data_IF_943964295557
#
_entry.id   IF_943964295557
#
_cell.length_a   1.000
_cell.length_b   1.000
_cell.length_c   1.000
_cell.angle_alpha   90.00
_cell.angle_beta   90.00
_cell.angle_gamma   90.00
#
_symmetry.space_group_name_H-M   'P 1'
#
loop_
_entity.id
_entity.type
_entity.pdbx_description
1 polymer ?
#
# COMPACT_ATOMS: atom_id res chain seq x y z
N UNK A 1 -81.98 27.46 -13.04
CA UNK A 1 -81.55 29.12 -13.17
C UNK A 1 -80.42 28.48 -13.62
N UNK A 2 -79.57 29.41 -14.98
CA UNK A 2 -78.19 28.70 -15.05
C UNK A 2 -77.08 28.40 -14.00
N UNK A 3 -75.92 27.49 -14.16
CA UNK A 3 -74.57 28.00 -14.42
C UNK A 3 -73.80 27.27 -14.85
N UNK A 4 -73.21 27.25 -15.96
CA UNK A 4 -71.65 25.94 -16.41
C UNK A 4 -70.56 26.26 -15.44
N UNK A 5 -69.97 25.61 -15.09
CA UNK A 5 -68.21 25.76 -15.03
C UNK A 5 -67.54 24.70 -15.22
N UNK A 6 -66.91 24.58 -16.08
CA UNK A 6 -65.22 24.50 -16.32
C UNK A 6 -64.85 22.77 -15.65
N UNK A 7 -64.49 22.06 -16.62
CA UNK A 7 -63.45 20.95 -16.69
C UNK A 7 -62.04 21.06 -16.33
N UNK A 8 -61.71 20.50 -15.38
CA UNK A 8 -60.02 20.50 -14.91
C UNK A 8 -59.09 19.40 -15.87
N UNK A 9 -58.72 19.78 -16.77
CA UNK A 9 -57.57 18.71 -17.24
C UNK A 9 -56.31 18.94 -16.30
N UNK A 10 -56.34 17.93 -15.40
CA UNK A 10 -54.90 16.86 -14.73
C UNK A 10 -53.97 16.95 -15.86
N UNK A 11 -53.14 17.80 -15.88
CA UNK A 11 -51.39 17.75 -16.89
C UNK A 11 -50.64 16.48 -15.68
N UNK A 12 -51.40 15.65 -16.26
CA UNK A 12 -49.70 14.59 -15.33
C UNK A 12 -48.76 14.36 -16.33
N UNK A 13 -47.93 15.46 -15.57
CA UNK A 13 -45.97 15.47 -16.29
C UNK A 13 -45.82 14.19 -15.71
N UNK A 14 -45.51 13.53 -16.59
CA UNK A 14 -44.81 12.24 -16.60
C UNK A 14 -42.93 12.48 -16.17
N UNK A 15 -42.59 13.22 -15.22
CA UNK A 15 -41.35 13.04 -14.65
C UNK A 15 -41.05 11.69 -15.10
N UNK A 16 -39.87 11.73 -16.42
CA UNK A 16 -39.35 10.49 -16.64
C UNK A 16 -37.47 10.32 -15.42
N UNK A 17 -37.58 9.94 -14.34
CA UNK A 17 -36.34 10.15 -13.72
C UNK A 17 -35.84 8.97 -14.33
N UNK A 18 -34.70 9.67 -14.73
CA UNK A 18 -33.52 8.40 -15.63
C UNK A 18 -32.56 8.22 -14.43
N UNK A 19 -32.56 7.43 -14.47
CA UNK A 19 -31.55 7.10 -13.15
C UNK A 19 -30.28 6.17 -14.33
N UNK A 20 -29.73 6.75 -14.62
CA UNK A 20 -28.23 6.62 -15.14
C UNK A 20 -27.29 6.11 -14.32
N UNK A 21 -27.71 4.77 -13.91
CA UNK A 21 -26.39 3.86 -13.38
C UNK A 21 -25.23 3.86 -14.00
N UNK A 22 -24.63 5.09 -13.63
CA UNK A 22 -23.06 4.98 -14.00
C UNK A 22 -22.68 3.53 -13.04
N UNK A 23 -22.48 2.68 -14.65
CA UNK A 23 -20.76 1.48 -14.04
C UNK A 23 -20.29 2.15 -14.73
N UNK A 24 -19.40 2.26 -13.26
CA UNK A 24 -18.25 2.40 -13.31
C UNK A 24 -17.37 1.30 -14.50
N UNK A 25 -16.37 1.85 -15.44
CA UNK A 25 -15.62 1.03 -15.75
C UNK A 25 -14.87 -0.21 -14.97
N UNK A 26 -15.51 -1.56 -15.13
CA UNK A 26 -14.81 -2.30 -14.34
C UNK A 26 -13.12 -2.84 -14.97
N UNK A 27 -12.53 -2.64 -14.37
CA UNK A 27 -11.29 -2.84 -14.38
C UNK A 27 -10.82 -4.14 -14.04
N UNK A 28 -11.93 -5.12 -14.74
CA UNK A 28 -11.50 -6.14 -15.21
C UNK A 28 -10.67 -6.48 -16.74
N UNK A 29 -9.25 -6.96 -16.11
CA UNK A 29 -8.49 -7.52 -17.67
C UNK A 29 -8.01 -6.19 -18.07
N UNK A 30 -7.71 -5.33 -16.84
CA UNK A 30 -6.48 -4.23 -17.43
C UNK A 30 -5.33 -4.80 -16.44
N UNK A 31 -3.90 -5.12 -17.32
CA UNK A 31 -2.62 -5.47 -16.96
C UNK A 31 -1.84 -4.17 -16.40
N UNK A 32 -0.77 -4.36 -15.44
CA UNK A 32 -0.03 -3.80 -15.18
C UNK A 32 1.53 -4.53 -15.75
N UNK A 33 2.05 -4.29 -17.08
CA UNK A 33 3.52 -5.08 -17.38
C UNK A 33 4.69 -4.64 -16.70
N UNK A 34 5.45 -5.83 -15.76
CA UNK A 34 6.45 -5.70 -14.78
C UNK A 34 7.46 -6.57 -15.34
N UNK A 35 9.09 -5.67 -15.54
CA UNK A 35 9.89 -6.12 -15.44
C UNK A 35 10.64 -6.34 -14.64
N UNK A 36 10.60 -7.44 -14.02
CA UNK A 36 11.22 -8.22 -13.16
C UNK A 36 12.93 -8.75 -13.62
N UNK A 37 13.68 -8.71 -12.19
CA UNK A 37 15.10 -8.83 -12.47
C UNK A 37 15.04 -10.06 -11.06
N UNK A 38 15.63 -11.02 -11.78
CA UNK A 38 16.45 -12.27 -10.10
C UNK A 38 17.18 -12.57 -10.72
N UNK A 39 18.37 -13.23 -9.25
CA UNK A 39 19.59 -13.52 -9.82
C UNK A 39 19.49 -14.93 -9.49
N UNK A 40 20.27 -15.81 -10.64
CA UNK A 40 20.05 -17.43 -10.40
C UNK A 40 21.51 -17.63 -10.64
N UNK A 41 21.12 -18.72 -9.91
CA UNK A 41 22.45 -19.17 -9.89
C UNK A 41 23.32 -20.08 -11.00
N UNK A 42 24.38 -20.26 -11.10
CA UNK A 42 25.52 -20.53 -12.15
C UNK A 42 25.28 -21.73 -11.94
N UNK A 43 25.54 -22.91 -12.52
CA UNK A 43 25.32 -24.70 -12.43
C UNK A 43 26.87 -24.39 -12.51
N UNK A 44 27.73 -25.65 -11.83
CA UNK A 44 28.99 -25.55 -11.30
C UNK A 44 30.05 -24.59 -10.68
N UNK A 45 29.05 -23.66 -10.33
CA UNK A 45 29.45 -21.98 -9.84
C UNK A 45 28.75 -21.96 -8.54
N UNK A 46 28.98 -22.46 -7.04
CA UNK A 46 27.71 -22.05 -6.58
C UNK A 46 28.16 -20.72 -5.53
N UNK A 47 29.03 -20.10 -6.01
CA UNK A 47 29.02 -18.60 -5.95
C UNK A 47 28.70 -17.45 -6.49
N UNK A 48 28.47 -17.93 -8.07
CA UNK A 48 28.38 -17.17 -9.09
C UNK A 48 27.05 -16.84 -9.64
N UNK A 49 25.95 -15.88 -9.45
CA UNK A 49 25.03 -15.85 -10.36
C UNK A 49 24.75 -14.84 -11.66
N UNK A 50 23.76 -15.07 -11.97
CA UNK A 50 23.39 -14.44 -13.31
C UNK A 50 22.32 -13.56 -12.69
N UNK A 51 22.38 -12.42 -13.69
CA UNK A 51 20.95 -12.29 -13.83
C UNK A 51 20.25 -12.02 -14.96
N UNK A 52 18.62 -13.26 -14.39
CA UNK A 52 17.62 -13.24 -15.48
C UNK A 52 16.50 -12.23 -15.23
N UNK A 53 16.11 -11.57 -16.57
CA UNK A 53 15.50 -11.05 -16.53
C UNK A 53 13.81 -11.54 -16.88
N UNK A 54 12.93 -11.02 -16.29
CA UNK A 54 11.43 -11.61 -16.52
C UNK A 54 10.42 -10.68 -17.08
N UNK A 55 9.45 -10.06 -18.18
CA UNK A 55 8.26 -9.86 -17.97
C UNK A 55 6.98 -10.42 -17.53
N UNK A 56 6.45 -10.12 -16.96
CA UNK A 56 4.77 -10.39 -16.11
C UNK A 56 3.83 -9.10 -16.48
N UNK A 57 2.74 -10.05 -16.48
CA UNK A 57 1.31 -9.37 -16.75
C UNK A 57 0.63 -9.46 -15.44
N UNK A 58 0.38 -8.25 -14.79
CA UNK A 58 -0.43 -8.44 -13.15
C UNK A 58 -1.50 -7.39 -13.34
N UNK A 59 -2.79 -8.50 -13.01
CA UNK A 59 -3.86 -8.00 -12.86
C UNK A 59 -3.78 -6.85 -11.97
N UNK A 60 -4.06 -5.56 -12.94
CA UNK A 60 -4.50 -4.34 -11.89
C UNK A 60 -5.17 -4.14 -10.27
N UNK A 61 -6.57 -5.18 -10.54
CA UNK A 61 -7.38 -5.35 -9.33
C UNK A 61 -7.10 -6.61 -8.64
N UNK A 62 -6.02 -7.09 -8.91
CA UNK A 62 -5.49 -7.97 -7.74
C UNK A 62 -3.76 -7.97 -7.78
N UNK A 63 -3.50 -6.59 -7.59
CA UNK A 63 -2.19 -5.82 -7.49
C UNK A 63 -2.18 -5.04 -6.05
N UNK A 64 -1.49 -4.95 -5.24
CA UNK A 64 -0.84 -3.49 -4.40
C UNK A 64 0.31 -3.55 -4.32
N UNK A 65 0.41 -2.57 -3.51
CA UNK A 65 1.65 -1.82 -3.57
C UNK A 65 1.60 -1.31 -1.85
N UNK A 66 2.58 -2.28 -1.11
CA UNK A 66 2.89 -2.04 0.41
C UNK A 66 3.91 -0.88 0.59
N UNK A 67 3.64 0.19 1.04
CA UNK A 67 4.55 1.17 1.88
C UNK A 67 5.20 0.51 3.16
N UNK A 68 6.22 0.30 3.68
CA UNK A 68 6.46 -0.02 4.65
C UNK A 68 7.45 1.07 5.31
N UNK A 69 7.42 1.14 6.60
CA UNK A 69 7.66 2.40 7.26
C UNK A 69 8.42 3.51 7.53
N UNK A 70 8.28 4.48 5.66
CA UNK A 70 8.64 5.33 5.39
C UNK A 70 8.48 6.42 6.43
N UNK A 71 8.65 6.08 7.61
CA UNK A 71 8.59 7.22 8.30
C UNK A 71 9.20 8.88 8.41
N UNK A 72 8.29 9.53 9.11
CA UNK A 72 8.83 11.19 8.74
C UNK A 72 9.83 11.26 9.91
N UNK A 73 10.87 10.70 10.61
CA UNK A 73 12.06 10.77 11.33
C UNK A 73 12.28 8.99 11.66
N UNK A 74 13.82 9.02 11.52
CA UNK A 74 14.43 7.80 12.63
C UNK A 74 15.11 8.33 13.86
N UNK A 75 15.73 7.59 14.58
CA UNK A 75 16.54 7.97 15.80
C UNK A 75 18.29 8.03 15.06
N UNK A 76 17.92 7.41 13.73
CA UNK A 76 19.11 7.98 13.07
C UNK A 76 19.06 8.84 11.67
N UNK A 77 20.03 10.25 12.28
CA UNK A 77 19.77 11.03 11.48
C UNK A 77 20.03 10.71 10.03
N UNK A 78 21.41 9.96 9.49
CA UNK A 78 21.56 9.52 8.31
C UNK A 78 20.52 8.60 7.58
N UNK A 79 19.49 7.66 8.30
CA UNK A 79 18.46 6.66 7.85
C UNK A 79 17.14 8.08 7.33
N UNK A 80 17.28 9.11 8.58
CA UNK A 80 15.89 10.12 7.85
C UNK A 80 16.41 10.92 6.84
N UNK A 81 17.49 11.17 6.67
CA UNK A 81 18.13 11.73 5.33
C UNK A 81 17.76 11.25 4.00
N UNK A 82 18.20 9.69 3.92
CA UNK A 82 18.05 8.32 3.02
C UNK A 82 16.82 8.32 2.77
N UNK A 83 15.43 8.51 3.82
CA UNK A 83 14.10 8.90 3.51
C UNK A 83 13.51 9.71 3.14
N UNK A 84 13.60 11.02 3.32
CA UNK A 84 13.58 11.90 2.51
C UNK A 84 14.00 12.19 1.16
N UNK A 85 15.80 11.66 1.08
CA UNK A 85 15.89 11.61 -0.54
C UNK A 85 15.06 10.48 -1.13
N UNK A 86 14.41 9.44 -0.75
CA UNK A 86 13.69 8.06 -1.50
C UNK A 86 12.54 8.63 -1.48
N UNK A 87 12.14 9.70 -0.75
CA UNK A 87 10.11 9.66 -0.63
C UNK A 87 9.27 10.39 -2.17
N UNK A 88 10.04 11.22 -2.59
CA UNK A 88 9.72 11.66 -4.01
C UNK A 88 9.43 10.39 -4.56
N UNK A 89 10.87 9.83 -4.61
CA UNK A 89 10.50 8.54 -6.17
C UNK A 89 9.77 7.79 -5.28
N UNK A 90 9.48 7.19 -4.99
CA UNK A 90 8.30 6.38 -4.23
C UNK A 90 6.50 6.99 -4.32
N UNK A 91 6.83 8.27 -3.89
CA UNK A 91 5.68 9.16 -4.40
C UNK A 91 5.23 8.89 -6.09
N UNK A 92 6.35 9.07 -6.82
CA UNK A 92 6.37 9.19 -8.01
C UNK A 92 5.65 7.82 -8.51
N UNK A 93 6.08 6.35 -8.31
CA UNK A 93 5.67 5.40 -8.55
C UNK A 93 4.18 5.04 -8.00
N UNK A 94 4.05 5.60 -6.68
CA UNK A 94 2.52 5.27 -6.40
C UNK A 94 1.62 5.75 -6.72
N UNK A 95 1.97 7.23 -7.08
CA UNK A 95 0.87 8.26 -8.19
C UNK A 95 0.99 7.17 -9.25
N UNK A 96 1.83 7.02 -10.04
CA UNK A 96 1.34 6.58 -11.46
C UNK A 96 1.02 5.08 -11.22
N UNK A 97 1.13 4.08 -10.52
CA UNK A 97 0.23 3.01 -10.06
C UNK A 97 -0.79 3.22 -9.96
N UNK A 98 -1.53 3.84 -8.94
CA UNK A 98 -2.46 4.66 -8.55
C UNK A 98 -3.64 5.23 -9.62
N UNK A 99 -3.06 5.79 -10.50
CA UNK A 99 -3.84 6.42 -11.58
C UNK A 99 -4.45 4.97 -12.42
N UNK A 100 -3.23 3.93 -12.55
CA UNK A 100 -3.69 2.98 -13.04
C UNK A 100 -4.59 1.67 -12.03
N UNK A 101 -5.19 2.23 -10.70
CA UNK A 101 -6.17 1.61 -10.59
C UNK A 101 -5.74 0.67 -9.40
N UNK A 102 -3.83 0.19 -8.93
CA UNK A 102 -3.48 -0.33 -8.18
C UNK A 102 -3.83 -0.01 -6.84
N UNK A 103 -4.13 -0.64 -5.79
CA UNK A 103 -4.23 -0.13 -4.50
C UNK A 103 -2.80 -0.32 -3.74
N UNK A 104 -2.99 0.90 -2.97
CA UNK A 104 -1.54 1.21 -2.07
C UNK A 104 -2.52 0.92 -0.73
N UNK A 105 -1.44 0.62 -0.59
CA UNK A 105 -1.22 0.17 1.30
C UNK A 105 0.02 1.16 2.21
N UNK A 106 -0.41 1.50 3.01
CA UNK A 106 0.95 2.11 3.55
C UNK A 106 0.63 1.59 4.95
N UNK A 107 1.92 1.53 5.71
CA UNK A 107 2.00 0.76 6.89
C UNK A 107 3.52 0.59 7.42
N UNK A 108 2.97 2.14 7.87
CA UNK A 108 3.68 2.64 8.95
C UNK A 108 3.65 2.70 10.63
N UNK A 109 4.47 1.37 10.92
CA UNK A 109 4.37 0.94 12.01
C UNK A 109 4.55 1.78 13.31
N UNK A 110 4.02 1.23 14.47
CA UNK A 110 3.87 2.14 15.36
C UNK A 110 3.34 3.58 15.63
N UNK A 111 2.58 4.02 14.41
CA UNK A 111 2.39 5.54 14.32
C UNK A 111 0.78 5.04 13.86
N UNK A 112 -0.20 4.27 14.03
CA UNK A 112 -1.22 4.13 13.42
C UNK A 112 -2.24 4.69 13.88
N UNK A 113 -1.79 5.11 15.29
CA UNK A 113 -3.05 6.17 15.98
C UNK A 113 -3.55 7.18 15.94
N UNK A 114 -2.72 7.98 14.62
CA UNK A 114 -2.32 9.39 14.27
C UNK A 114 -3.16 9.36 13.09
N UNK A 115 -3.21 8.17 12.29
CA UNK A 115 -4.52 8.07 11.41
C UNK A 115 -5.97 7.49 11.79
N UNK A 116 -6.06 7.13 13.09
CA UNK A 116 -7.04 6.27 13.84
C UNK A 116 -8.73 6.86 12.67
N UNK A 117 -8.57 7.90 12.49
CA UNK A 117 -9.78 8.78 12.08
C UNK A 117 -10.03 8.82 10.59
N UNK A 118 -8.54 8.76 9.37
CA UNK A 118 -8.26 8.60 8.38
C UNK A 118 -9.26 7.90 7.32
N UNK A 119 -9.84 8.51 6.48
CA UNK A 119 -10.55 7.40 5.91
C UNK A 119 -10.06 5.91 5.23
N UNK A 120 -8.40 6.37 4.54
CA UNK A 120 -8.16 4.96 4.40
C UNK A 120 -7.46 3.88 5.30
N UNK A 121 -7.42 4.60 6.31
CA UNK A 121 -7.84 3.60 7.81
C UNK A 121 -8.77 2.97 8.19
N UNK A 122 -10.04 3.06 8.22
CA UNK A 122 -10.98 2.88 7.90
C UNK A 122 -11.16 1.61 6.88
N UNK A 123 -10.85 2.50 5.81
CA UNK A 123 -10.49 1.36 4.64
C UNK A 123 -10.34 -0.17 4.98
N UNK A 124 -9.00 0.12 5.28
CA UNK A 124 -8.47 -1.17 6.05
C UNK A 124 -9.09 -1.99 6.87
N UNK A 125 -9.87 -1.44 7.94
CA UNK A 125 -10.16 -1.82 9.03
C UNK A 125 -11.71 -2.50 9.16
N UNK A 126 -12.14 -1.81 7.55
CA UNK A 126 -13.62 -2.16 7.49
C UNK A 126 -13.37 -3.55 6.02
N UNK A 127 -12.19 -3.99 5.69
CA UNK A 127 -12.08 -4.66 5.01
C UNK A 127 -11.88 -6.11 5.30
N UNK A 128 -12.95 -7.10 4.33
CA UNK A 128 -12.92 -8.38 4.93
C UNK A 128 -11.85 -9.24 5.23
N UNK A 129 -11.74 -10.04 6.42
CA UNK A 129 -10.83 -10.37 6.63
C UNK A 129 -10.58 -11.96 5.64
N UNK A 130 -9.54 -12.25 5.32
CA UNK A 130 -8.91 -13.11 3.99
C UNK A 130 -9.44 -14.35 4.87
N UNK A 131 -9.53 -15.49 3.82
CA UNK A 131 -9.74 -16.72 4.62
C UNK A 131 -8.62 -17.74 4.70
N UNK A 132 -7.60 -17.25 3.91
CA UNK A 132 -6.26 -18.09 4.14
C UNK A 132 -5.35 -17.22 4.41
N UNK A 133 -5.46 -16.89 5.83
CA UNK A 133 -4.59 -16.29 6.85
C UNK A 133 -3.61 -17.44 7.11
N UNK A 134 -1.99 -17.06 6.96
CA UNK A 134 -1.18 -17.81 7.16
C UNK A 134 -0.64 -18.06 8.95
N UNK A 135 -0.52 -19.37 9.43
CA UNK A 135 -0.30 -19.31 10.52
C UNK A 135 0.49 -18.22 11.22
N UNK A 136 1.05 -17.65 12.34
CA UNK A 136 1.51 -16.87 12.87
C UNK A 136 1.75 -15.23 12.29
N UNK A 137 0.69 -15.00 11.61
CA UNK A 137 0.71 -13.21 10.44
C UNK A 137 0.51 -12.24 11.86
N UNK A 138 0.35 -12.63 13.15
CA UNK A 138 -0.25 -11.85 13.77
C UNK A 138 1.23 -11.70 15.14
N UNK A 139 2.39 -12.92 14.61
CA UNK A 139 3.47 -13.00 15.30
C UNK A 139 4.66 -11.73 14.92
N UNK A 140 5.41 -11.78 16.04
CA UNK A 140 6.95 -11.16 15.37
C UNK A 140 8.10 -12.26 14.60
N UNK A 141 7.94 -12.39 13.30
CA UNK A 141 9.03 -13.19 12.77
C UNK A 141 9.95 -12.35 12.67
N UNK A 142 11.25 -12.83 13.14
CA UNK A 142 12.63 -12.65 13.14
C UNK A 142 13.77 -13.45 11.98
N UNK A 143 12.79 -14.52 11.76
CA UNK A 143 13.59 -15.68 11.10
C UNK A 143 12.47 -16.48 10.42
N UNK A 144 12.86 -16.42 9.00
CA UNK A 144 11.69 -17.09 8.04
C UNK A 144 11.69 -18.73 8.61
N UNK A 145 13.00 -19.34 8.54
CA UNK A 145 13.77 -20.88 9.01
C UNK A 145 14.47 -20.92 9.38
N UNK A 146 14.85 -22.13 9.70
CA UNK A 146 16.25 -22.56 10.51
C UNK A 146 17.54 -22.17 9.56
N UNK A 147 17.27 -22.48 8.06
CA UNK A 147 18.12 -22.14 7.53
C UNK A 147 18.72 -20.90 6.92
N UNK A 148 17.77 -19.77 7.03
CA UNK A 148 18.00 -18.34 7.21
C UNK A 148 18.75 -18.16 8.55
N UNK A 149 18.38 -18.66 9.57
CA UNK A 149 19.10 -18.36 11.02
C UNK A 149 20.22 -18.87 10.93
N UNK A 150 20.38 -19.98 10.09
CA UNK A 150 22.06 -20.43 10.04
C UNK A 150 22.96 -19.98 9.32
N UNK A 151 22.15 -19.03 8.54
CA UNK A 151 23.01 -18.26 7.19
C UNK A 151 23.45 -16.87 7.99
N UNK A 152 22.30 -15.87 8.77
CA UNK A 152 22.12 -14.77 9.18
C UNK A 152 22.53 -14.11 7.96
N UNK A 153 22.05 -12.56 8.78
CA UNK A 153 22.22 -11.44 8.00
C UNK A 153 23.57 -11.16 7.01
N UNK A 154 23.10 -10.36 5.58
CA UNK A 154 24.48 -10.25 5.08
C UNK A 154 24.97 -8.89 5.71
N UNK A 155 24.40 -8.28 6.97
CA UNK A 155 25.23 -6.98 7.59
C UNK A 155 25.07 -7.57 9.32
N UNK A 156 25.84 -6.63 9.40
CA UNK A 156 25.87 -6.00 11.11
C UNK A 156 24.98 -5.19 11.52
N UNK A 157 23.94 -5.36 12.14
CA UNK A 157 23.05 -4.34 12.36
C UNK A 157 23.05 -4.73 14.30
N UNK A 158 23.71 -5.04 14.72
CA UNK A 158 23.45 -5.55 16.48
C UNK A 158 23.55 -4.05 17.01
N UNK A 159 24.07 -2.72 16.32
CA UNK A 159 23.52 -1.55 16.83
C UNK A 159 22.46 -0.38 16.33
N UNK A 160 21.68 -1.36 15.41
CA UNK A 160 21.13 -1.17 14.81
C UNK A 160 21.27 0.11 13.23
N UNK A 161 21.87 -0.06 13.32
CA UNK A 161 22.92 0.12 11.91
C UNK A 161 22.39 1.78 11.40
N UNK A 162 22.75 2.29 12.78
CA UNK A 162 23.34 3.73 12.64
C UNK A 162 24.93 4.05 11.95
N UNK A 163 24.90 4.67 10.92
CA UNK A 163 26.68 5.27 10.14
C UNK A 163 26.72 6.77 10.35
N UNK A 164 25.97 7.35 11.58
CA UNK A 164 26.35 8.48 11.79
C UNK A 164 27.45 8.88 13.14
N UNK A 165 28.82 9.96 12.64
CA UNK A 165 29.41 10.22 13.46
C UNK A 165 29.17 12.02 14.11
N UNK A 166 29.33 11.48 15.51
CA UNK A 166 29.43 10.59 16.68
C UNK A 166 27.84 9.68 16.28
N UNK A 167 27.06 8.54 17.19
CA UNK A 167 26.62 8.00 16.96
C UNK A 167 25.00 8.67 17.34
N UNK A 168 23.88 8.94 17.00
CA UNK A 168 22.84 9.45 17.32
C UNK A 168 22.17 8.63 18.53
N UNK A 169 21.41 9.09 19.52
CA UNK A 169 20.86 8.68 20.76
C UNK A 169 19.42 7.76 19.94
N UNK A 170 19.30 6.53 20.31
CA UNK A 170 18.27 5.78 20.29
C UNK A 170 16.97 5.86 20.77
N UNK A 171 16.01 5.77 20.13
CA UNK A 171 14.58 6.13 20.32
C UNK A 171 13.65 5.63 19.64
N UNK A 172 12.36 6.25 19.78
CA UNK A 172 11.23 6.30 18.43
C UNK A 172 10.76 7.26 18.81
N UNK A 173 11.66 8.46 17.78
CA UNK A 173 10.87 9.70 17.51
C UNK A 173 9.55 9.92 16.30
N UNK A 174 9.66 8.85 15.36
CA UNK A 174 8.40 8.73 14.50
C UNK A 174 6.96 9.00 15.13
N UNK A 175 5.96 9.88 14.49
CA UNK A 175 5.17 9.92 14.66
C UNK A 175 3.93 9.35 13.43
N UNK A 176 4.90 9.35 12.31
CA UNK A 176 3.61 9.52 11.09
C UNK A 176 4.57 8.54 10.11
N UNK A 177 3.86 8.90 8.96
CA UNK A 177 4.97 8.27 7.48
C UNK A 177 5.08 9.76 7.23
N UNK A 178 6.44 9.88 6.69
CA UNK A 178 6.77 10.92 5.78
C UNK A 178 5.47 11.64 4.68
N UNK A 179 5.38 13.17 4.85
CA UNK A 179 4.33 14.02 4.06
C UNK A 179 5.20 13.83 2.64
N UNK A 180 6.05 13.31 2.25
CA UNK A 180 6.65 13.22 0.73
C UNK A 180 6.12 12.63 0.15
N UNK A 181 5.63 11.40 1.26
CA UNK A 181 4.49 10.33 -0.07
C UNK A 181 2.88 11.01 0.23
N UNK A 182 2.27 11.22 -0.64
CA UNK A 182 1.02 11.08 -0.71
C UNK A 182 -0.07 9.65 -0.48
N UNK A 183 -0.81 10.24 0.53
CA UNK A 183 -1.50 9.34 0.96
C UNK A 183 -3.08 9.80 0.54
N UNK A 184 -3.87 8.99 -0.47
CA UNK A 184 -4.90 9.61 -0.60
C UNK A 184 -6.37 8.85 -0.30
N UNK A 185 -7.66 9.17 -0.13
CA UNK A 185 -8.92 9.08 0.74
C UNK A 185 -9.06 7.20 0.56
N UNK A 186 -8.64 6.92 -1.46
CA UNK A 186 -9.26 5.46 -1.96
C UNK A 186 -7.77 4.64 -1.58
N UNK A 187 -6.78 5.07 -0.72
CA UNK A 187 -5.61 3.78 -0.50
C UNK A 187 -5.92 3.09 1.15
N UNK A 188 -5.00 2.58 1.58
CA UNK A 188 -5.61 1.88 2.53
C UNK A 188 -3.87 2.24 3.81
N UNK A 189 -4.51 2.28 4.96
CA UNK A 189 -3.42 2.34 5.99
C UNK A 189 -3.20 1.23 7.06
N UNK A 190 -2.33 0.44 7.02
CA UNK A 190 -2.61 -0.75 8.40
C UNK A 190 -0.99 -0.92 8.03
N UNK A 191 -1.07 -1.59 9.65
CA UNK A 191 0.67 -2.23 9.70
C UNK A 191 -0.04 -3.11 10.87
N UNK A 192 -1.12 -4.03 10.45
CA UNK A 192 -1.52 -5.20 10.83
C UNK A 192 -1.24 -6.16 9.70
N UNK A 193 -0.57 -7.29 9.76
CA UNK A 193 -0.56 -7.93 8.88
C UNK A 193 -1.71 -8.70 8.29
N UNK A 194 -2.65 -9.19 9.56
CA UNK A 194 -4.23 -9.43 9.41
C UNK A 194 -5.12 -8.93 8.46
N UNK A 195 -5.12 -7.98 7.95
CA UNK A 195 -5.68 -6.29 7.34
C UNK A 195 -5.19 -6.27 6.39
N UNK A 196 -3.55 -6.34 5.99
CA UNK A 196 -2.92 -6.41 4.74
C UNK A 196 -2.98 -7.36 3.85
N UNK A 197 -3.47 -8.47 4.29
CA UNK A 197 -3.84 -10.02 3.80
C UNK A 197 -4.86 -10.02 2.85
#
# INVERSE_FOLDING_TARGET
MMSFSQSGLVRTALHLVLVVLLCGPALAGQTLTVELRSRVAIPDSPKQSRVACQTQQWDLGQTAIIICDMWDQHWCKGATERVAELAPVINRVVCAARDRGVLIVHAPSGTIDHYRDHPARLTAMRAPGARNLPEGIRSWCQWKDDAEKAAGYPIDHSDGGCDCLPRCLEGEPWTRQIDAIQIEDRDAISDSGAEVW
#
